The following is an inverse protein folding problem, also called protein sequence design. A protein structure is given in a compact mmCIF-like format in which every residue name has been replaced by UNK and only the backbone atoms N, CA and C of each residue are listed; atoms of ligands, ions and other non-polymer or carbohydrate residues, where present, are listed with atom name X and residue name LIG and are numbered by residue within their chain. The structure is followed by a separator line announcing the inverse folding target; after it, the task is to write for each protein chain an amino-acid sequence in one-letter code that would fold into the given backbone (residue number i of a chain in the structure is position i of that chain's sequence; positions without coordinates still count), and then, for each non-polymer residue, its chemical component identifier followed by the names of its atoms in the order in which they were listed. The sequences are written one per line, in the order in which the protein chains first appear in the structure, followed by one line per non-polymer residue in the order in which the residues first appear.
data_IF_716935870024
#
_entry.id   IF_716935870024
#
_cell.length_a   1.000
_cell.length_b   1.000
_cell.length_c   1.000
_cell.angle_alpha   90.00
_cell.angle_beta   90.00
_cell.angle_gamma   90.00
#
_symmetry.space_group_name_H-M   'P 1'
#
loop_
_entity.id
_entity.type
_entity.pdbx_description
1 polymer ?
#
# COMPACT_ATOMS: atom_id res chain seq x y z
N UNK A 1 15.10 6.03 -6.76
CA UNK A 1 14.76 4.54 -6.46
C UNK A 1 14.52 4.55 -5.02
N UNK A 2 13.93 4.16 -4.56
CA UNK A 2 13.40 3.55 -3.25
C UNK A 2 14.12 2.00 -2.85
N UNK A 3 14.47 2.12 -1.19
CA UNK A 3 14.97 0.57 -0.99
C UNK A 3 14.22 -0.30 -0.80
N UNK A 4 13.15 -0.08 -0.29
CA UNK A 4 12.16 -0.37 0.39
C UNK A 4 10.90 -0.53 -0.64
N UNK A 5 9.80 -1.90 -0.91
CA UNK A 5 8.93 -1.86 -1.28
C UNK A 5 7.82 -0.97 -0.60
N UNK A 6 7.12 -0.12 -1.05
CA UNK A 6 5.88 0.65 -0.71
C UNK A 6 4.26 0.53 -1.23
N UNK A 7 3.87 0.26 -0.28
CA UNK A 7 2.26 -0.13 -0.88
C UNK A 7 1.10 1.04 -0.07
N UNK A 8 0.20 1.33 -0.68
CA UNK A 8 -1.23 1.69 -0.57
C UNK A 8 -2.08 0.96 -0.49
N UNK A 9 -3.11 0.51 0.59
CA UNK A 9 -4.52 0.34 1.01
C UNK A 9 -5.93 0.93 1.31
N UNK A 10 -6.54 1.12 0.59
CA UNK A 10 -7.84 1.78 0.74
C UNK A 10 -8.77 1.36 2.08
N UNK A 11 -8.94 1.80 2.98
CA UNK A 11 -9.76 1.15 4.12
C UNK A 11 -11.18 1.72 3.86
N UNK A 12 -12.60 1.33 3.53
CA UNK A 12 -13.67 1.91 4.29
C UNK A 12 -14.39 1.60 5.22
N UNK A 13 -15.41 2.41 5.61
CA UNK A 13 -15.96 1.89 6.65
C UNK A 13 -17.67 1.61 6.25
N UNK A 14 -18.87 0.70 6.39
CA UNK A 14 -19.77 0.62 5.73
C UNK A 14 -21.05 0.58 7.05
N UNK A 15 -21.15 1.45 6.74
CA UNK A 15 -22.26 1.56 8.56
C UNK A 15 -23.72 1.27 8.06
N UNK A 16 -24.34 0.33 9.07
CA UNK A 16 -25.67 -0.09 8.91
C UNK A 16 -26.68 0.27 8.38
N UNK A 17 -26.94 -0.47 7.28
CA UNK A 17 -27.99 0.20 6.10
C UNK A 17 -27.52 0.13 5.21
N UNK A 18 -26.19 0.95 5.06
CA UNK A 18 -25.36 1.25 3.84
C UNK A 18 -25.42 0.56 2.65
N UNK A 19 -25.25 1.32 1.61
CA UNK A 19 -25.28 0.88 0.04
C UNK A 19 -24.79 1.42 -1.05
N UNK A 20 -24.71 2.99 -0.50
CA UNK A 20 -24.38 3.78 -2.06
C UNK A 20 -22.89 3.98 -1.18
N UNK A 21 -21.75 4.31 -2.79
CA UNK A 21 -20.44 4.78 -2.43
C UNK A 21 -20.49 6.29 -1.59
N UNK A 22 -21.14 7.29 -2.08
CA UNK A 22 -21.19 8.40 -1.43
C UNK A 22 -22.02 8.67 -0.12
N UNK A 23 -22.20 7.63 0.86
CA UNK A 23 -23.06 7.44 2.24
C UNK A 23 -21.53 6.73 2.78
N UNK A 24 -20.91 5.73 2.16
CA UNK A 24 -19.71 4.98 2.97
C UNK A 24 -18.49 6.10 2.72
N UNK A 25 -18.55 6.96 1.67
CA UNK A 25 -17.36 7.58 1.88
C UNK A 25 -17.21 8.85 2.45
N UNK A 26 -18.76 9.66 2.69
CA UNK A 26 -18.91 9.78 3.83
C UNK A 26 -18.69 9.90 5.14
N UNK A 27 -18.38 8.56 5.75
CA UNK A 27 -18.46 8.37 7.26
C UNK A 27 -17.33 8.99 7.69
N UNK A 28 -16.70 9.21 8.83
CA UNK A 28 -16.06 10.41 9.77
C UNK A 28 -15.84 9.41 11.30
N UNK A 29 -16.78 8.36 11.16
CA UNK A 29 -16.02 7.33 12.36
C UNK A 29 -16.85 6.40 12.62
N UNK A 30 -15.71 4.89 12.59
CA UNK A 30 -16.63 3.64 12.64
C UNK A 30 -16.95 2.90 13.67
N UNK A 31 -17.16 2.00 13.90
CA UNK A 31 -17.80 1.25 15.23
C UNK A 31 -16.45 0.91 16.22
N UNK A 32 -17.00 0.74 17.26
CA UNK A 32 -15.73 0.19 18.35
C UNK A 32 -14.90 -1.03 17.59
N UNK A 33 -15.39 -1.93 17.34
CA UNK A 33 -14.55 -2.90 16.67
C UNK A 33 -14.01 -2.42 15.99
N UNK A 34 -14.38 -1.55 14.57
CA UNK A 34 -13.52 -0.97 13.28
C UNK A 34 -11.87 -0.51 14.32
N UNK A 35 -12.35 0.33 15.09
CA UNK A 35 -11.07 1.10 15.37
C UNK A 35 -10.61 0.49 16.33
N UNK A 36 -10.47 -0.65 17.11
CA UNK A 36 -9.83 -1.50 17.66
C UNK A 36 -8.98 -2.32 16.20
N UNK A 37 -9.74 -2.73 15.44
CA UNK A 37 -9.23 -3.29 13.79
C UNK A 37 -7.88 -2.69 13.75
N UNK A 38 -8.59 -1.30 13.52
CA UNK A 38 -7.43 0.24 13.00
C UNK A 38 -5.90 -0.16 13.49
N UNK A 39 -6.05 0.04 15.03
CA UNK A 39 -4.71 0.14 15.98
C UNK A 39 -4.32 -1.13 15.95
N UNK A 40 -4.73 -2.20 15.43
CA UNK A 40 -3.97 -3.45 15.25
C UNK A 40 -3.21 -3.79 13.73
N UNK A 41 -4.19 -2.79 12.77
CA UNK A 41 -3.53 -2.89 11.66
C UNK A 41 -2.17 -2.82 11.29
N UNK A 42 -2.16 -1.05 11.70
CA UNK A 42 -0.54 -0.06 12.24
C UNK A 42 -0.92 0.84 13.10
N UNK A 43 0.58 1.49 12.65
CA UNK A 43 0.79 2.70 13.87
C UNK A 43 0.06 3.86 13.16
N UNK A 44 -1.11 4.68 13.77
CA UNK A 44 -1.47 6.08 14.04
C UNK A 44 0.22 6.98 13.59
N UNK A 45 -0.04 7.80 12.45
CA UNK A 45 0.99 8.64 12.07
C UNK A 45 0.51 10.03 12.19
N UNK A 46 1.20 11.60 12.43
CA UNK A 46 1.58 12.30 11.71
C UNK A 46 1.61 12.99 10.77
N UNK A 47 0.64 13.23 9.72
CA UNK A 47 1.39 13.23 7.98
C UNK A 47 2.47 14.03 8.16
N UNK A 48 2.43 15.36 9.22
CA UNK A 48 3.35 16.57 9.47
C UNK A 48 4.78 16.03 10.27
N UNK A 49 5.73 16.09 9.68
CA UNK A 49 6.81 16.12 10.11
C UNK A 49 7.49 14.63 10.05
N UNK A 50 6.73 13.69 9.45
CA UNK A 50 7.27 12.13 9.00
C UNK A 50 8.53 12.47 8.18
N UNK A 51 9.64 12.42 8.02
CA UNK A 51 10.41 12.38 7.21
C UNK A 51 10.55 10.53 6.37
N UNK A 52 10.79 10.04 7.78
CA UNK A 52 10.66 8.17 7.22
C UNK A 52 9.85 7.48 6.74
N UNK A 53 8.67 8.02 7.11
CA UNK A 53 7.39 7.22 6.52
C UNK A 53 6.96 7.41 4.90
N UNK A 54 6.83 6.46 4.05
CA UNK A 54 5.92 6.79 3.05
C UNK A 54 4.53 7.37 3.02
N UNK A 55 4.32 8.39 2.49
CA UNK A 55 2.84 9.14 2.87
C UNK A 55 1.62 8.75 1.59
N UNK A 56 2.04 7.98 0.88
CA UNK A 56 1.16 7.73 -0.05
C UNK A 56 0.43 8.35 -1.15
N UNK A 57 0.94 9.68 -1.14
CA UNK A 57 0.40 10.91 -1.75
C UNK A 57 -0.63 11.18 -1.03
N UNK A 58 -0.76 11.10 0.56
CA UNK A 58 -1.52 12.13 1.01
C UNK A 58 -0.75 13.07 1.68
N UNK A 59 -1.50 14.18 1.54
CA UNK A 59 -1.56 15.63 2.00
C UNK A 59 -1.99 15.94 3.34
N UNK A 60 -1.30 16.58 4.64
CA UNK A 60 -2.11 16.87 5.88
C UNK A 60 -3.08 18.01 5.41
N UNK A 61 -2.75 18.98 5.18
CA UNK A 61 -4.17 20.03 4.78
C UNK A 61 -5.04 19.39 3.81
N UNK A 62 -5.00 18.58 3.11
CA UNK A 62 -6.33 18.37 2.19
C UNK A 62 -6.82 16.95 2.71
N UNK A 63 -6.24 16.49 2.81
CA UNK A 63 -6.47 14.61 3.02
C UNK A 63 -6.73 14.22 4.52
N UNK A 64 -6.41 15.43 5.77
CA UNK A 64 -6.41 14.91 7.05
C UNK A 64 -5.16 14.69 7.74
N UNK A 65 -5.04 15.22 9.07
CA UNK A 65 -3.89 15.22 10.02
C UNK A 65 -2.51 13.97 9.56
N UNK A 66 -3.88 12.85 9.79
CA UNK A 66 -3.37 11.58 10.52
C UNK A 66 -3.93 10.07 9.56
N UNK A 67 -2.82 9.72 9.59
CA UNK A 67 -3.00 8.07 8.90
C UNK A 67 -2.29 6.95 9.34
N UNK A 68 -2.81 5.55 9.50
CA UNK A 68 -2.57 4.39 9.76
C UNK A 68 -1.22 4.46 8.51
N UNK A 69 -0.39 3.71 9.33
CA UNK A 69 0.82 3.17 8.29
C UNK A 69 1.73 1.89 9.51
N UNK A 70 2.47 0.91 8.30
CA UNK A 70 3.03 0.05 8.91
C UNK A 70 4.09 -0.02 7.93
N UNK A 71 5.03 -0.45 8.96
CA UNK A 71 6.36 -1.20 8.08
C UNK A 71 7.59 -2.18 8.79
N UNK A 72 8.04 -2.68 7.75
CA UNK A 72 9.01 -3.44 8.53
C UNK A 72 10.75 -2.97 7.43
N UNK A 73 11.61 -4.11 7.91
CA UNK A 73 12.44 -3.70 6.86
C UNK A 73 13.04 -3.88 5.46
N UNK A 74 11.71 -4.29 5.30
CA UNK A 74 11.41 -4.69 3.37
C UNK A 74 10.65 -4.05 3.03
N UNK A 75 9.59 -3.64 3.77
CA UNK A 75 8.53 -2.63 3.53
C UNK A 75 7.47 -1.82 3.67
N UNK A 76 6.79 -0.94 3.06
CA UNK A 76 5.60 -0.40 4.04
C UNK A 76 4.44 -0.11 3.41
N UNK A 77 3.25 -0.21 4.37
CA UNK A 77 1.93 0.34 3.78
C UNK A 77 1.44 1.57 4.54
N UNK A 78 1.12 2.39 3.99
CA UNK A 78 0.21 3.36 3.73
C UNK A 78 -1.46 3.05 3.62
N UNK A 79 -2.28 3.73 4.88
CA UNK A 79 -3.83 3.21 4.90
C UNK A 79 -4.38 4.16 4.53
N UNK A 80 -4.44 4.43 3.00
CA UNK A 80 -6.00 5.51 2.79
C UNK A 80 -7.60 5.62 3.29
N UNK A 81 -7.25 5.57 4.97
CA UNK A 81 -8.18 5.15 5.93
C UNK A 81 -9.48 6.72 5.71
N UNK A 82 -10.77 6.22 4.88
CA UNK A 82 -11.57 6.90 4.51
C UNK A 82 -12.30 7.69 5.92
N UNK A 83 -12.33 7.13 6.83
CA UNK A 83 -13.07 7.69 8.20
C UNK A 83 -12.23 8.72 8.94
N UNK A 84 -10.33 8.81 8.12
CA UNK A 84 -9.49 9.91 8.59
C UNK A 84 -9.57 10.69 7.85
N UNK A 85 -10.19 10.77 6.70
CA UNK A 85 -9.94 11.70 5.67
C UNK A 85 -11.41 12.52 5.73
N UNK A 86 -11.12 14.24 6.05
CA UNK A 86 -12.07 15.23 5.86
C UNK A 86 -12.74 15.10 4.87
N UNK A 87 -14.21 14.55 5.20
CA UNK A 87 -15.44 15.05 4.18
C UNK A 87 -15.74 16.16 3.45
N UNK A 88 -15.66 17.39 4.29
CA UNK A 88 -16.04 19.00 4.00
C UNK A 88 -17.32 19.03 3.26
N UNK A 89 -17.26 20.33 2.61
CA UNK A 89 -18.21 20.31 2.07
C UNK A 89 -18.27 19.54 0.50
N UNK A 90 -17.55 18.59 0.06
CA UNK A 90 -17.23 17.24 -1.00
C UNK A 90 -18.52 16.69 -1.20
N UNK A 91 -19.67 17.30 -2.01
CA UNK A 91 -20.82 16.40 -2.71
C UNK A 91 -20.86 15.10 -3.32
N UNK A 92 -19.43 15.03 -3.73
CA UNK A 92 -19.18 13.20 -4.03
C UNK A 92 -18.22 12.71 -3.89
N UNK A 93 -17.25 13.23 -2.58
CA UNK A 93 -16.30 12.49 -2.05
C UNK A 93 -15.26 12.43 -2.76
N UNK A 94 -15.00 13.57 -3.87
CA UNK A 94 -13.75 13.50 -4.68
C UNK A 94 -12.62 13.37 -4.22
N UNK A 95 -12.10 14.40 -2.87
CA UNK A 95 -10.82 13.80 -2.15
C UNK A 95 -10.63 12.74 -1.83
N UNK A 96 -11.44 11.88 -1.30
CA UNK A 96 -11.34 10.71 -0.62
C UNK A 96 -11.39 9.60 -1.85
N UNK A 97 -12.15 9.96 -2.71
CA UNK A 97 -12.18 9.00 -4.18
C UNK A 97 -10.89 8.80 -4.61
N UNK A 98 -10.15 10.34 -5.12
CA UNK A 98 -8.83 10.76 -5.54
C UNK A 98 -7.55 9.36 -5.05
N UNK A 99 -8.03 8.99 -4.07
CA UNK A 99 -6.97 8.14 -3.08
C UNK A 99 -7.72 6.81 -3.12
N UNK A 100 -8.29 6.65 -2.41
CA UNK A 100 -9.34 4.86 -2.15
C UNK A 100 -9.53 4.46 -3.83
N UNK A 101 -10.10 5.06 -4.59
CA UNK A 101 -10.54 4.95 -5.80
C UNK A 101 -9.44 4.49 -6.68
N UNK A 102 -8.17 5.20 -6.54
CA UNK A 102 -6.94 5.01 -7.36
C UNK A 102 -5.98 3.72 -6.85
N UNK A 103 -6.34 3.19 -5.10
CA UNK A 103 -5.83 2.00 -4.44
C UNK A 103 -6.43 0.74 -5.28
N UNK A 104 -5.60 -0.33 -5.72
CA UNK A 104 -5.62 -1.87 -6.02
C UNK A 104 -6.42 -2.26 -5.18
N UNK A 105 -6.26 -2.57 -3.85
CA UNK A 105 -6.64 -3.31 -3.17
C UNK A 105 -7.31 -1.88 -1.96
N UNK A 106 -8.70 -2.75 -1.18
CA UNK A 106 -9.37 -2.12 -0.53
C UNK A 106 -10.24 -3.40 0.70
N UNK A 107 -9.64 -2.63 1.91
CA UNK A 107 -9.87 -3.41 3.04
C UNK A 107 -11.76 -2.67 3.45
N UNK A 108 -12.54 -3.49 2.84
CA UNK A 108 -13.75 -3.04 3.48
C UNK A 108 -14.56 -3.28 4.69
N UNK A 109 -14.35 -2.79 6.09
CA UNK A 109 -15.16 -3.03 6.84
C UNK A 109 -16.67 -3.08 6.79
N UNK A 110 -17.68 -4.30 7.12
CA UNK A 110 -18.87 -4.24 6.57
C UNK A 110 -20.12 -4.57 7.76
N UNK A 111 -20.60 -3.60 8.41
CA UNK A 111 -21.23 -3.34 9.09
C UNK A 111 -22.85 -3.17 8.48
N UNK A 112 -23.18 -3.40 7.81
CA UNK A 112 -24.23 -2.73 6.55
C UNK A 112 -25.38 -3.97 7.33
N UNK A 113 -25.07 -5.30 7.28
CA UNK A 113 -25.69 -6.38 7.67
C UNK A 113 -26.21 -6.69 6.37
N UNK A 114 -25.75 -6.30 5.11
CA UNK A 114 -25.88 -6.98 3.84
C UNK A 114 -24.38 -7.53 3.50
N UNK A 115 -24.68 -8.61 2.57
CA UNK A 115 -23.02 -8.85 1.71
C UNK A 115 -22.65 -7.69 0.85
N UNK A 116 -21.35 -7.03 0.83
CA UNK A 116 -21.19 -6.68 0.33
C UNK A 116 -20.83 -6.41 -1.47
N UNK A 117 -21.36 -5.76 -2.43
CA UNK A 117 -21.34 -5.72 -3.75
C UNK A 117 -19.65 -5.60 -4.24
N UNK A 118 -19.22 -5.91 -5.10
CA UNK A 118 -17.91 -5.65 -5.59
C UNK A 118 -17.91 -4.47 -6.12
N UNK A 119 -18.81 -3.83 -6.89
CA UNK A 119 -19.00 -2.75 -8.00
C UNK A 119 -19.63 -1.43 -6.97
N UNK A 120 -19.50 -1.53 -5.43
CA UNK A 120 -20.15 -0.52 -4.76
C UNK A 120 -19.23 0.66 -4.85
N UNK A 121 -17.68 1.08 -5.05
CA UNK A 121 -17.45 1.64 -5.24
C UNK A 121 -17.02 1.78 -6.71
N UNK A 122 -17.56 3.15 -7.53
CA UNK A 122 -17.17 2.69 -9.37
C UNK A 122 -15.88 3.41 -9.45
N UNK A 123 -14.54 2.60 -9.42
CA UNK A 123 -13.99 2.89 -9.86
C UNK A 123 -12.50 1.62 -11.10
N UNK A 124 -11.93 2.38 -12.02
CA UNK A 124 -11.19 1.04 -12.98
C UNK A 124 -10.15 0.64 -11.95
N UNK A 125 -9.78 0.97 -10.98
CA UNK A 125 -8.51 0.07 -10.09
C UNK A 125 -9.33 -1.17 -9.40
N UNK A 126 -10.38 -0.77 -9.34
CA UNK A 126 -10.87 -2.18 -8.92
C UNK A 126 -10.39 -3.79 -8.65
N UNK A 127 -9.59 -4.38 -8.39
CA UNK A 127 -9.37 -5.57 -8.30
C UNK A 127 -9.38 -6.33 -6.44
N UNK A 128 -8.98 -5.86 -6.20
CA UNK A 128 -9.17 -6.93 -4.88
C UNK A 128 -10.25 -6.20 -3.34
N UNK A 129 -11.18 -6.96 -3.19
CA UNK A 129 -11.61 -6.05 -2.00
C UNK A 129 -11.14 -6.99 -0.94
N UNK A 130 -10.80 -6.90 0.10
CA UNK A 130 -11.01 -7.95 1.71
C UNK A 130 -12.02 -7.44 2.26
N UNK A 131 -13.23 -8.06 2.30
CA UNK A 131 -14.46 -7.54 3.10
C UNK A 131 -14.74 -8.35 4.58
N UNK A 132 -14.50 -7.76 5.48
CA UNK A 132 -14.43 -8.06 6.92
C UNK A 132 -16.34 -7.69 7.28
N UNK A 133 -16.49 -8.81 7.94
CA UNK A 133 -18.30 -8.93 7.86
C UNK A 133 -18.15 -9.22 9.82
N UNK A 134 -18.79 -8.96 10.66
CA UNK A 134 -18.72 -9.07 12.04
C UNK A 134 -19.86 -10.35 12.07
N UNK A 135 -19.40 -11.48 12.29
CA UNK A 135 -20.21 -12.68 12.46
C UNK A 135 -20.55 -13.46 13.83
N UNK A 136 -20.08 -13.69 14.94
CA UNK A 136 -20.35 -13.51 16.33
C UNK A 136 -19.46 -13.41 17.46
N UNK A 137 -20.19 -13.18 18.50
CA UNK A 137 -19.87 -13.51 19.94
C UNK A 137 -19.86 -14.43 20.27
N UNK A 138 -18.15 -15.46 20.47
CA UNK A 138 -18.05 -16.77 21.45
C UNK A 138 -18.85 -16.50 22.79
N UNK A 139 -18.90 -17.93 23.36
CA UNK A 139 -19.23 -17.80 24.94
C UNK A 139 -18.07 -17.33 25.68
N UNK A 140 -18.38 -16.53 26.89
CA UNK A 140 -17.68 -15.89 27.72
C UNK A 140 -17.36 -17.13 28.57
N UNK A 141 -15.90 -17.22 28.76
CA UNK A 141 -14.89 -18.18 28.94
C UNK A 141 -14.97 -17.82 30.53
N UNK A 142 -15.52 -19.16 31.47
CA UNK A 142 -15.86 -18.78 32.68
C UNK A 142 -14.69 -17.68 33.51
N UNK A 143 -13.23 -18.14 33.02
CA UNK A 143 -12.46 -17.82 33.58
C UNK A 143 -11.57 -16.47 32.66
N UNK A 144 -12.31 -16.04 32.05
CA UNK A 144 -11.30 -14.96 30.99
C UNK A 144 -11.92 -13.16 31.08
N UNK A 145 -10.96 -12.39 31.78
CA UNK A 145 -11.27 -10.64 31.92
C UNK A 145 -11.01 -10.12 29.76
N UNK A 146 -10.94 -10.85 29.39
CA UNK A 146 -11.22 -10.43 28.03
C UNK A 146 -12.33 -10.25 27.21
N UNK A 147 -13.06 -8.84 27.26
CA UNK A 147 -14.51 -8.87 26.41
C UNK A 147 -14.12 -9.55 24.73
N UNK A 148 -13.27 -9.27 24.14
CA UNK A 148 -13.80 -9.18 22.87
C UNK A 148 -12.60 -11.06 22.53
N UNK A 149 -12.08 -11.55 23.20
CA UNK A 149 -11.43 -12.86 22.88
C UNK A 149 -12.69 -13.70 22.52
N UNK A 150 -13.67 -13.16 22.53
CA UNK A 150 -14.69 -14.17 21.95
C UNK A 150 -15.07 -13.83 20.36
N UNK A 151 -15.04 -12.82 19.97
CA UNK A 151 -15.46 -11.80 18.61
C UNK A 151 -14.77 -12.63 17.64
N UNK A 152 -15.21 -12.97 16.57
CA UNK A 152 -14.66 -13.89 15.18
C UNK A 152 -15.46 -12.78 13.87
N UNK A 153 -14.94 -12.41 13.35
CA UNK A 153 -15.12 -12.09 11.85
C UNK A 153 -15.10 -12.94 10.36
N UNK A 154 -15.90 -12.56 9.69
CA UNK A 154 -16.03 -13.45 8.50
C UNK A 154 -15.10 -12.63 7.62
N UNK A 155 -13.93 -12.76 6.87
CA UNK A 155 -13.14 -12.54 6.35
C UNK A 155 -13.47 -13.28 4.72
N UNK A 156 -13.95 -12.27 3.39
CA UNK A 156 -14.52 -12.66 2.53
C UNK A 156 -13.02 -11.72 1.39
N UNK A 157 -12.65 -12.55 0.78
CA UNK A 157 -11.56 -11.80 -0.69
C UNK A 157 -12.32 -11.79 -1.98
N UNK A 158 -13.01 -10.88 -2.42
CA UNK A 158 -13.47 -10.69 -3.59
C UNK A 158 -12.34 -9.75 -4.54
N UNK A 159 -12.33 -10.68 -5.95
CA UNK A 159 -11.39 -10.15 -6.51
C UNK A 159 -11.90 -9.92 -8.14
N UNK A 160 -11.19 -9.16 -9.33
CA UNK A 160 -11.51 -8.61 -10.39
C UNK A 160 -11.74 -10.02 -10.98
N UNK A 161 -12.46 -9.51 -12.29
CA UNK A 161 -13.02 -10.97 -13.75
C UNK A 161 -11.75 -11.76 -14.15
N UNK A 162 -11.48 -12.55 -13.88
CA UNK A 162 -10.30 -13.28 -14.70
C UNK A 162 -9.17 -13.64 -13.58
N UNK A 163 -9.06 -12.89 -12.60
CA UNK A 163 -7.77 -12.93 -11.65
C UNK A 163 -8.49 -14.52 -10.77
N UNK A 164 -6.58 -15.12 -11.45
CA UNK A 164 -6.76 -16.11 -10.70
C UNK A 164 -6.89 -16.39 -8.72
N UNK A 165 -7.28 -16.83 -7.77
CA UNK A 165 -6.94 -17.46 -6.49
C UNK A 165 -6.18 -17.70 -6.52
N UNK A 166 -5.79 -16.48 -5.57
CA UNK A 166 -4.13 -16.32 -5.14
C UNK A 166 -3.91 -16.08 -3.56
N UNK A 167 -5.35 -16.14 -2.70
CA UNK A 167 -5.42 -16.23 -1.19
C UNK A 167 -5.64 -17.65 -0.51
N UNK A 168 -5.65 -17.98 0.62
CA UNK A 168 -5.38 -19.29 1.39
C UNK A 168 -7.27 -19.20 1.68
N UNK A 169 -7.90 -18.26 1.56
CA UNK A 169 -9.33 -17.62 2.19
C UNK A 169 -10.48 -18.70 1.58
N UNK A 170 -10.20 -19.06 0.56
CA UNK A 170 -11.13 -20.01 -0.46
C UNK A 170 -12.59 -18.60 -0.28
N UNK A 171 -14.07 -19.42 0.12
CA UNK A 171 -15.23 -18.95 0.12
C UNK A 171 -15.07 -17.77 1.68
N UNK A 172 -14.52 -18.41 2.32
CA UNK A 172 -14.77 -17.10 3.58
C UNK A 172 -13.96 -17.83 5.04
N UNK A 173 -13.23 -17.22 5.34
CA UNK A 173 -12.48 -17.54 6.43
C UNK A 173 -13.05 -16.63 7.89
N UNK A 174 -13.79 -17.90 9.02
CA UNK A 174 -13.75 -16.84 10.24
C UNK A 174 -12.43 -17.07 11.04
N UNK A 175 -12.26 -15.49 11.82
CA UNK A 175 -11.25 -15.19 12.39
C UNK A 175 -11.08 -14.57 13.48
N UNK A 176 -11.11 -15.00 14.54
CA UNK A 176 -10.86 -14.10 15.83
C UNK A 176 -10.32 -12.77 15.54
N UNK A 177 -11.25 -11.58 16.33
CA UNK A 177 -10.74 -10.42 16.39
C UNK A 177 -8.94 -9.99 17.12
N UNK A 178 -8.72 -10.98 17.60
CA UNK A 178 -7.23 -11.09 17.92
C UNK A 178 -6.33 -10.87 16.91
N UNK A 179 -6.04 -12.12 15.85
CA UNK A 179 -5.69 -12.11 14.67
C UNK A 179 -6.40 -11.78 13.77
N UNK A 180 -7.34 -10.69 13.69
CA UNK A 180 -7.82 -9.91 12.26
C UNK A 180 -6.82 -9.24 11.47
N UNK A 181 -6.41 -8.40 12.39
CA UNK A 181 -5.65 -7.16 11.96
C UNK A 181 -4.44 -7.35 11.08
N UNK A 182 -3.53 -8.73 11.68
CA UNK A 182 -2.40 -9.41 11.09
C UNK A 182 -2.63 -10.03 9.69
N UNK A 183 -3.73 -10.91 9.87
CA UNK A 183 -4.23 -11.72 8.60
C UNK A 183 -4.22 -10.80 7.52
N UNK A 184 -5.63 -9.50 7.61
CA UNK A 184 -5.62 -8.40 7.09
C UNK A 184 -4.59 -7.65 6.87
N UNK A 185 -3.65 -7.26 7.07
CA UNK A 185 -2.43 -6.94 6.62
C UNK A 185 -1.62 -7.74 5.66
N UNK A 186 -1.34 -9.15 6.12
CA UNK A 186 -0.78 -9.95 5.49
C UNK A 186 -1.30 -10.14 3.87
N UNK A 187 -2.68 -9.88 4.09
CA UNK A 187 -3.60 -10.31 3.03
C UNK A 187 -3.84 -9.25 1.45
N UNK A 188 -3.84 -8.02 2.70
CA UNK A 188 -3.45 -6.72 1.91
C UNK A 188 -2.37 -6.19 0.96
N UNK A 189 -1.20 -7.00 1.31
CA UNK A 189 0.27 -6.63 1.18
C UNK A 189 0.25 -7.60 -0.22
N UNK A 190 -0.22 -8.82 -0.09
CA UNK A 190 0.20 -10.15 -0.45
C UNK A 190 -1.10 -9.63 -2.09
N UNK A 191 -2.21 -9.11 -1.81
CA UNK A 191 -3.00 -8.81 -2.48
C UNK A 191 -2.56 -7.78 -3.34
N UNK A 192 -1.83 -6.60 -2.82
CA UNK A 192 -1.37 -5.64 -3.92
C UNK A 192 -0.30 -6.25 -4.69
N UNK A 193 0.85 -6.88 -3.99
CA UNK A 193 1.60 -7.38 -4.98
C UNK A 193 1.26 -7.94 -6.45
N UNK A 194 0.55 -8.98 -5.99
CA UNK A 194 -0.43 -10.04 -6.96
C UNK A 194 -1.23 -9.11 -7.70
N UNK A 195 -1.64 -7.76 -7.55
CA UNK A 195 -2.01 -7.08 -8.34
C UNK A 195 -1.49 -6.12 -9.25
N UNK A 196 -0.05 -6.30 -8.12
CA UNK A 196 1.39 -5.08 -9.26
C UNK A 196 1.83 -6.41 -10.27
N UNK A 197 1.75 -7.49 -10.17
CA UNK A 197 2.22 -8.68 -10.98
C UNK A 197 1.40 -9.01 -12.37
N UNK A 198 -0.20 -8.95 -12.23
CA UNK A 198 -1.38 -9.38 -13.12
C UNK A 198 -1.63 -7.69 -14.06
N UNK A 199 -1.47 -6.77 -13.31
CA UNK A 199 -1.32 -5.96 -14.18
C UNK A 199 -0.08 -5.81 -14.94
N UNK A 200 1.38 -6.09 -14.96
CA UNK A 200 2.51 -6.11 -15.63
C UNK A 200 2.33 -7.02 -16.46
N UNK A 201 1.56 -8.47 -16.52
CA UNK A 201 1.57 -9.39 -17.59
C UNK A 201 0.29 -9.34 -18.21
N UNK A 202 -0.24 -8.10 -18.33
CA UNK A 202 -1.69 -7.70 -19.18
C UNK A 202 -2.61 -8.83 -18.80
N UNK A 203 -3.14 -8.38 -17.36
CA UNK A 203 -3.86 -9.63 -16.83
C UNK A 203 -3.55 -11.45 -17.26
N UNK A 204 -2.65 -11.43 -16.48
CA UNK A 204 -1.57 -12.75 -17.31
C UNK A 204 -1.75 -13.39 -18.49
N UNK A 205 -1.67 -12.14 -19.47
CA UNK A 205 -1.79 -12.90 -20.96
C UNK A 205 -0.03 -12.43 -21.63
N UNK A 206 0.45 -12.16 -20.90
CA UNK A 206 1.94 -12.07 -21.04
C UNK A 206 3.11 -12.51 -20.36
N UNK A 207 4.10 -13.24 -20.57
CA UNK A 207 5.24 -13.60 -19.71
C UNK A 207 6.17 -12.40 -19.56
N UNK A 208 5.74 -11.35 -18.60
CA UNK A 208 6.99 -10.25 -18.78
C UNK A 208 7.90 -10.42 -17.34
N UNK A 209 8.90 -10.46 -17.20
CA UNK A 209 9.38 -10.58 -16.18
C UNK A 209 9.28 -9.19 -15.08
N UNK A 210 8.94 -9.48 -13.45
CA UNK A 210 9.06 -8.48 -12.77
C UNK A 210 10.34 -8.47 -12.50
N UNK A 211 10.51 -6.85 -12.17
CA UNK A 211 12.09 -6.39 -11.78
C UNK A 211 11.64 -5.87 -10.32
N UNK A 212 12.43 -6.07 -9.37
CA UNK A 212 12.25 -5.69 -7.88
C UNK A 212 12.76 -4.23 -7.95
N UNK A 213 12.57 -3.60 -6.82
CA UNK A 213 13.31 -2.30 -6.19
C UNK A 213 14.73 -2.66 -6.25
N UNK A 214 15.20 -3.51 -5.64
CA UNK A 214 16.48 -4.07 -5.71
C UNK A 214 17.58 -4.32 -6.94
N UNK A 215 16.91 -4.85 -7.60
CA UNK A 215 17.21 -5.38 -9.19
C UNK A 215 17.30 -4.29 -10.25
N UNK A 216 16.33 -3.64 -10.10
CA UNK A 216 16.22 -2.12 -10.76
C UNK A 216 17.01 -1.10 -10.19
N UNK A 217 17.54 -1.15 -9.13
CA UNK A 217 18.94 -0.26 -8.61
C UNK A 217 20.03 -1.38 -8.65
N UNK A 218 20.03 -2.20 -8.94
CA UNK A 218 20.97 -3.30 -8.97
C UNK A 218 21.65 -2.72 -10.54
N UNK A 219 20.85 -2.65 -11.65
CA UNK A 219 20.67 -2.18 -13.17
C UNK A 219 21.22 -0.58 -13.24
N UNK A 220 20.92 0.18 -12.48
CA UNK A 220 21.10 1.75 -12.39
C UNK A 220 22.45 1.76 -12.36
N UNK A 221 22.85 1.02 -11.02
CA UNK A 221 24.35 1.33 -10.54
C UNK A 221 25.53 0.90 -11.72
N UNK A 222 24.67 -0.27 -12.20
CA UNK A 222 25.60 -1.60 -13.33
C UNK A 222 25.87 -0.37 -14.60
N UNK A 223 24.69 0.51 -15.23
CA UNK A 223 24.26 1.56 -16.06
C UNK A 223 25.38 2.78 -15.93
N UNK A 224 25.30 3.37 -14.50
CA UNK A 224 26.15 4.32 -14.42
C UNK A 224 27.34 4.33 -14.25
N UNK A 225 28.19 2.87 -13.81
CA UNK A 225 29.02 2.52 -13.88
C UNK A 225 30.01 2.55 -15.28
N UNK A 226 29.12 1.52 -16.08
CA UNK A 226 29.44 1.71 -17.66
C UNK A 226 29.64 3.18 -18.50
N UNK A 227 28.89 3.82 -17.84
CA UNK A 227 28.48 5.32 -18.15
C UNK A 227 30.27 5.89 -17.59
N UNK A 228 30.64 5.79 -16.36
CA UNK A 228 32.02 6.70 -16.12
C UNK A 228 33.02 6.11 -16.29
N UNK A 229 33.07 4.77 -16.92
CA UNK A 229 33.93 4.08 -17.47
C UNK A 229 34.19 4.42 -18.87
N UNK A 230 33.21 4.30 -19.76
CA UNK A 230 33.47 4.80 -20.61
C UNK A 230 33.88 7.00 -21.06
N UNK A 231 33.19 7.78 -19.98
CA UNK A 231 34.05 9.00 -20.63
C UNK A 231 35.07 8.65 -19.75
N UNK A 232 35.84 8.43 -18.83
CA UNK A 232 37.02 7.89 -18.15
C UNK A 232 38.18 7.61 -19.67
N UNK A 233 37.57 6.91 -20.62
CA UNK A 233 38.26 5.82 -21.49
C UNK A 233 38.10 7.39 -22.70
N UNK A 234 37.06 8.06 -22.66
CA UNK A 234 36.82 8.86 -23.84
C UNK A 234 38.31 9.71 -23.37
N UNK A 235 38.02 10.44 -22.09
CA UNK A 235 38.99 11.11 -21.55
C UNK A 235 40.61 11.12 -21.60
N UNK A 236 41.12 10.12 -21.50
CA UNK A 236 42.15 9.23 -21.31
C UNK A 236 42.43 9.17 -23.07
N UNK A 237 41.66 8.70 -23.97
CA UNK A 237 41.73 9.62 -25.53
C UNK A 237 42.27 10.37 -26.14
N UNK A 238 41.39 11.36 -25.41
CA UNK A 238 41.73 12.98 -25.90
C UNK A 238 42.76 13.41 -25.15
N UNK A 239 43.65 12.86 -24.58
CA UNK A 239 45.21 13.16 -23.43
C UNK A 239 45.96 12.87 -24.38
N UNK A 240 46.05 11.36 -24.79
CA UNK A 240 46.72 10.86 -25.87
C UNK A 240 46.79 11.71 -27.16
N UNK A 241 46.03 12.06 -27.47
CA UNK A 241 45.87 12.58 -29.42
C UNK A 241 46.67 13.73 -29.21
N UNK A 242 46.99 14.03 -28.28
CA UNK A 242 47.83 16.07 -28.23
C UNK A 242 48.96 15.97 -27.77
N UNK A 243 50.20 16.07 -28.49
CA UNK A 243 51.81 15.45 -28.88
C UNK A 243 52.06 17.05 -27.62
N UNK A 244 51.20 17.77 -27.33
CA UNK A 244 51.10 19.06 -26.06
C UNK A 244 50.95 18.59 -24.61
N UNK A 245 50.29 17.73 -24.48
CA UNK A 245 49.67 17.53 -23.17
C UNK A 245 50.56 16.51 -21.97
N UNK A 246 51.50 16.35 -22.46
CA UNK A 246 52.31 15.24 -21.83
C UNK A 246 53.94 15.67 -20.78
N UNK A 247 54.10 17.24 -21.67
CA UNK A 247 54.73 18.48 -20.34
C UNK A 247 54.32 18.87 -19.70
N UNK A 248 52.78 18.47 -18.89
CA UNK A 248 52.59 19.22 -17.73
C UNK A 248 52.94 18.28 -16.55
N UNK A 249 53.37 16.82 -17.04
CA UNK A 249 53.58 16.20 -16.05
C UNK A 249 55.00 15.40 -15.91
N UNK A 250 55.93 17.00 -16.46
CA UNK A 250 57.28 16.43 -16.62
C UNK A 250 57.79 17.76 -15.69
N UNK A 251 57.16 18.22 -15.06
CA UNK A 251 57.73 19.76 -14.16
C UNK A 251 57.48 19.26 -12.86
N UNK A 252 58.74 19.25 -12.32
CA UNK A 252 59.27 18.86 -10.90
C UNK A 252 59.50 20.38 -10.13
N UNK A 253 59.36 21.47 -10.86
CA UNK A 253 60.38 22.76 -10.61
C UNK A 253 59.90 23.76 -9.38
N UNK A 254 58.06 23.16 -8.73
CA UNK A 254 57.41 23.92 -8.15
C UNK A 254 57.35 23.44 -6.97
N UNK A 255 58.15 22.77 -6.38
CA UNK A 255 57.91 22.24 -4.62
C UNK A 255 59.48 22.85 -4.31
N UNK A 256 59.27 23.90 -3.88
CA UNK A 256 60.64 24.63 -2.71
C UNK A 256 59.16 25.68 -2.14
#
# INVERSE_FOLDING_TARGET
MPVIDTHKVGIMYVAPGQRHEAEILRNSHGSPAYNRFLEGLGRLINLRGQVDVYAGGLDPDEDGEYAYAWWDDIGQVLYHTATLMPSGDDEYCTNKKRHIGNDWVRIVWNDSGMPYNFDTLATQFQFVNIVVEPHSRGAIAAFSNNLHENEYFKVIVQRAKGMTEFTPIGDFKLISAENLPLLVRQLSLLADWFVSVWKHTENDTEKNEMTTNWRSRLQAIKRFRTQVTASDSAEVVNIEEGIMGQERHRDFTTSY
#
